data_IF_499965141969
#
_entry.id   IF_499965141969
#
_cell.length_a   1.000
_cell.length_b   1.000
_cell.length_c   1.000
_cell.angle_alpha   90.00
_cell.angle_beta   90.00
_cell.angle_gamma   90.00
#
_symmetry.space_group_name_H-M   'P 1'
#
loop_
_entity.id
_entity.type
_entity.pdbx_description
1 polymer ?
#
# COMPACT_ATOMS: atom_id res chain seq x y z
N UNK A 1 1.63 -15.65 9.72
CA UNK A 1 2.96 -14.39 9.23
C UNK A 1 2.71 -13.40 9.43
N UNK A 2 3.97 -12.70 10.27
CA UNK A 2 3.76 -10.84 10.24
C UNK A 2 3.71 -10.47 8.91
N UNK A 3 2.96 -9.13 9.34
CA UNK A 3 2.96 -8.44 8.27
C UNK A 3 4.13 -7.59 7.69
N UNK A 4 4.68 -7.52 6.57
CA UNK A 4 5.42 -7.45 6.14
C UNK A 4 5.48 -5.77 5.68
N UNK A 5 6.19 -4.46 6.19
CA UNK A 5 6.40 -3.54 5.98
C UNK A 5 7.25 -2.91 4.54
N UNK A 6 6.61 -1.95 4.00
CA UNK A 6 7.20 -0.89 2.54
C UNK A 6 7.69 0.19 3.23
N UNK A 7 8.75 0.46 3.35
CA UNK A 7 9.34 1.69 3.52
C UNK A 7 9.38 2.75 2.42
N UNK A 8 8.32 4.09 2.36
CA UNK A 8 8.82 5.10 1.70
C UNK A 8 9.28 6.39 2.71
N UNK A 9 9.32 7.22 1.90
CA UNK A 9 9.65 8.83 1.62
C UNK A 9 9.00 9.43 2.73
N UNK A 10 7.66 9.42 2.68
CA UNK A 10 6.61 10.32 3.72
C UNK A 10 6.21 9.64 4.51
N UNK A 11 5.66 8.24 4.11
CA UNK A 11 4.63 6.96 4.97
C UNK A 11 5.43 5.48 4.44
N UNK A 12 5.27 4.80 5.51
CA UNK A 12 5.19 3.40 5.02
C UNK A 12 4.03 2.59 5.11
N UNK A 13 4.20 1.45 4.53
CA UNK A 13 2.46 0.81 4.06
C UNK A 13 3.09 -0.52 4.19
N UNK A 14 2.16 -0.83 5.49
CA UNK A 14 2.41 -2.55 5.50
C UNK A 14 1.42 -3.71 4.64
N UNK A 15 1.42 -4.65 4.49
CA UNK A 15 0.62 -5.53 4.24
C UNK A 15 1.07 -6.96 4.64
N UNK A 16 -0.39 -7.32 5.33
CA UNK A 16 -0.70 -8.72 5.82
C UNK A 16 -1.39 -9.31 4.51
N UNK A 17 -0.80 -10.67 4.04
CA UNK A 17 -0.79 -11.38 2.97
C UNK A 17 -2.49 -12.34 3.64
N UNK A 18 -1.94 -12.61 4.78
CA UNK A 18 -3.05 -13.70 5.27
C UNK A 18 -4.12 -13.51 5.43
N UNK A 19 -4.72 -11.69 5.39
CA UNK A 19 -6.08 -11.45 5.52
C UNK A 19 -6.14 -10.91 4.23
N UNK A 20 -6.03 -10.82 3.27
CA UNK A 20 -6.03 -10.09 1.63
C UNK A 20 -7.33 -11.09 1.33
N UNK A 21 -7.96 -10.13 0.98
CA UNK A 21 -9.17 -11.00 0.23
C UNK A 21 -9.34 -10.74 -1.48
N UNK A 22 -7.91 -10.17 -1.80
CA UNK A 22 -7.72 -9.43 -3.10
C UNK A 22 -9.37 -8.27 -4.11
N UNK A 23 -9.34 -7.90 -3.27
CA UNK A 23 -10.67 -7.25 -3.63
C UNK A 23 -9.98 -5.71 -4.56
N UNK A 24 -8.88 -6.12 -5.08
CA UNK A 24 -8.51 -5.13 -6.10
C UNK A 24 -8.50 -3.72 -5.65
N UNK A 25 -8.88 -2.96 -4.75
CA UNK A 25 -8.99 -1.39 -4.14
C UNK A 25 -7.76 -1.20 -4.67
N UNK A 26 -6.72 -1.92 -4.08
CA UNK A 26 -5.23 -1.24 -4.29
C UNK A 26 -4.49 -1.10 -5.71
N UNK A 27 -4.43 -2.13 -6.11
CA UNK A 27 -3.67 -1.94 -7.89
C UNK A 27 -5.23 -1.40 -8.55
N UNK A 28 -6.22 -0.97 -8.34
CA UNK A 28 -6.84 -0.14 -9.24
C UNK A 28 -6.51 1.09 -9.10
N UNK A 29 -6.62 1.09 -7.35
CA UNK A 29 -6.52 2.66 -6.48
C UNK A 29 -5.15 3.37 -6.96
N UNK A 30 -4.06 3.15 -7.25
CA UNK A 30 -3.16 3.06 -7.35
C UNK A 30 -1.93 2.59 -7.85
N UNK A 31 -1.92 1.42 -9.23
CA UNK A 31 -1.14 0.78 -9.90
C UNK A 31 0.16 1.18 -9.67
N UNK A 32 0.65 2.27 -9.50
CA UNK A 32 1.65 2.70 -9.72
C UNK A 32 2.20 3.00 -8.43
N UNK A 33 1.83 2.09 -7.42
CA UNK A 33 2.55 2.21 -6.34
C UNK A 33 2.48 0.03 -5.63
N UNK A 34 1.37 -0.20 -6.69
CA UNK A 34 0.61 -1.58 -6.18
C UNK A 34 0.33 -2.30 -7.46
N UNK A 35 1.68 -2.61 -7.76
CA UNK A 35 2.08 -3.91 -9.10
C UNK A 35 2.18 -5.42 -8.85
N UNK A 36 1.45 -6.35 -9.33
CA UNK A 36 1.52 -7.87 -8.40
C UNK A 36 2.60 -8.00 -9.68
N UNK A 37 3.14 -7.72 -10.73
CA UNK A 37 3.75 -8.19 -11.73
C UNK A 37 5.54 -7.79 -11.17
N UNK A 38 5.31 -6.46 -9.99
CA UNK A 38 6.64 -6.32 -9.55
C UNK A 38 7.17 -7.39 -8.56
N UNK A 39 8.52 -6.74 -8.53
CA UNK A 39 9.20 -7.61 -7.01
C UNK A 39 9.90 -6.46 -6.00
N UNK A 40 9.63 -5.59 -5.29
CA UNK A 40 8.73 -5.63 -4.20
C UNK A 40 7.29 -5.45 -5.35
N UNK A 41 6.12 -6.14 -5.07
CA UNK A 41 4.92 -5.46 -5.45
C UNK A 41 4.14 -4.33 -4.86
N UNK A 42 4.62 -3.85 -4.00
CA UNK A 42 4.34 -2.60 -3.77
C UNK A 42 5.65 -1.57 -3.30
N UNK A 43 5.73 -0.15 -4.01
CA UNK A 43 6.46 0.46 -3.75
C UNK A 43 6.23 1.91 -3.37
N UNK A 44 6.43 1.92 -2.13
CA UNK A 44 5.73 3.41 -1.45
C UNK A 44 7.17 4.42 -2.09
N UNK A 45 7.53 4.54 -2.38
CA UNK A 45 8.82 5.40 -3.22
C UNK A 45 7.76 6.45 -4.12
N UNK A 46 6.51 5.77 -4.63
CA UNK A 46 5.90 6.68 -5.73
C UNK A 46 5.37 7.70 -5.33
N UNK A 47 4.92 7.33 -4.10
CA UNK A 47 4.74 8.03 -3.19
C UNK A 47 5.06 9.33 -2.40
N UNK A 48 6.28 10.07 -2.98
CA UNK A 48 7.26 10.81 -2.81
C UNK A 48 6.78 12.79 -2.41
N UNK A 49 5.40 12.90 -2.51
CA UNK A 49 5.24 14.19 -2.32
C UNK A 49 3.54 14.39 -1.02
N UNK A 50 3.46 14.75 -0.51
CA UNK A 50 2.64 15.20 0.90
C UNK A 50 0.95 14.48 -0.27
N UNK A 51 0.70 15.41 -1.61
CA UNK A 51 0.13 15.12 -2.63
C UNK A 51 -0.18 13.71 -2.78
N UNK A 52 0.35 13.00 -3.75
CA UNK A 52 0.79 11.51 -3.78
C UNK A 52 0.36 10.53 -2.25
N UNK A 53 1.28 11.06 -1.18
CA UNK A 53 1.13 10.46 -0.31
C UNK A 53 -0.55 9.94 0.75
N UNK A 54 -1.17 11.47 0.00
CA UNK A 54 -3.17 11.27 0.47
C UNK A 54 -3.10 10.38 -0.35
N UNK A 55 -3.23 10.35 -1.60
CA UNK A 55 -3.58 9.68 -2.64
C UNK A 55 -3.60 7.76 -1.85
N UNK A 56 -2.45 7.57 -1.47
CA UNK A 56 -1.80 6.50 -1.11
C UNK A 56 -2.73 5.77 0.33
N UNK A 57 -2.52 6.61 1.04
CA UNK A 57 -3.55 6.49 2.48
C UNK A 57 -4.96 6.13 1.96
N UNK A 58 -5.83 7.34 1.00
CA UNK A 58 -7.07 7.01 0.47
C UNK A 58 -7.16 5.72 -0.05
N UNK A 59 -6.85 5.32 -0.62
CA UNK A 59 -6.21 4.08 -1.32
C UNK A 59 -6.20 2.67 -0.50
N UNK A 60 -5.15 2.57 0.67
CA UNK A 60 -5.20 2.03 1.24
C UNK A 60 -6.30 1.86 2.31
N UNK A 61 -6.83 3.11 2.70
CA UNK A 61 -8.03 3.12 3.57
C UNK A 61 -9.20 2.13 2.97
N UNK A 62 -9.16 1.85 1.59
CA UNK A 62 -10.33 1.44 0.87
C UNK A 62 -10.25 0.00 0.78
N UNK A 63 -8.87 -0.85 1.59
CA UNK A 63 -9.15 -1.86 1.54
C UNK A 63 -9.74 -2.92 3.07
N UNK A 64 -11.00 -3.51 2.57
CA UNK A 64 -11.93 -3.88 3.04
C UNK A 64 -11.76 -4.60 4.14
N UNK A 65 -10.52 -5.44 3.97
CA UNK A 65 -10.27 -6.78 5.11
C UNK A 65 -8.91 -5.89 5.78
N UNK A 66 -8.60 -4.64 5.83
CA UNK A 66 -7.37 -4.48 6.65
C UNK A 66 -6.37 -4.95 6.70
N UNK A 67 -5.80 -5.55 5.37
CA UNK A 67 -4.61 -6.08 4.90
C UNK A 67 -3.31 -5.19 4.10
N UNK A 68 -4.10 -3.96 4.19
CA UNK A 68 -2.70 -2.92 3.92
C UNK A 68 -3.14 -1.81 4.95
N UNK A 69 -2.42 -1.45 5.56
CA UNK A 69 -2.42 -0.45 6.85
C UNK A 69 -0.94 0.71 6.42
N UNK A 70 -2.00 1.78 6.79
CA UNK A 70 -0.99 3.07 6.49
C UNK A 70 0.33 3.01 8.11
N UNK A 71 1.65 3.31 8.04
CA UNK A 71 2.33 3.22 8.88
C UNK A 71 3.48 4.69 8.77
N UNK A 72 2.89 5.68 9.80
CA UNK A 72 3.93 7.03 10.36
C UNK A 72 4.74 6.91 10.66
N UNK A 73 5.73 7.83 10.39
CA UNK A 73 7.04 7.84 10.88
C UNK A 73 6.93 8.65 12.46
#
# INVERSE_FOLDING_TARGET
MAAKVYTGPVLDVSFDGEVCRHAAECVRGMPEVFDVAARPWIDPNVAATEASAQQLRDVVGRCPSGALQIVEH
#
